data_IF_662195135831
#
_entry.id   IF_662195135831
#
_cell.length_a   1.000
_cell.length_b   1.000
_cell.length_c   1.000
_cell.angle_alpha   90.00
_cell.angle_beta   90.00
_cell.angle_gamma   90.00
#
_symmetry.space_group_name_H-M   'P 1'
#
loop_
_entity.id
_entity.type
_entity.pdbx_description
1 polymer ?
#
# COMPACT_ATOMS: atom_id res chain seq x y z
N UNK A 1 -0.60 -10.75 -5.72
CA UNK A 1 -1.45 -9.58 -5.32
C UNK A 1 -2.49 -9.06 -6.10
N UNK A 2 -2.60 -9.69 -7.04
CA UNK A 2 -3.56 -9.41 -8.31
C UNK A 2 -4.40 -9.87 -7.67
N UNK A 3 -4.48 -11.19 -7.28
CA UNK A 3 -5.47 -12.65 -6.99
C UNK A 3 -5.87 -12.16 -5.66
N UNK A 4 -5.36 -11.65 -4.55
CA UNK A 4 -5.77 -11.40 -3.37
C UNK A 4 -6.31 -9.93 -3.12
N UNK A 5 -6.19 -9.40 -4.49
CA UNK A 5 -7.07 -8.09 -4.86
C UNK A 5 -8.55 -8.69 -4.89
N UNK A 6 -8.53 -9.37 -6.13
CA UNK A 6 -9.81 -9.90 -6.68
C UNK A 6 -10.62 -10.99 -5.70
N UNK A 7 -9.57 -11.84 -4.30
CA UNK A 7 -10.06 -12.15 -3.96
C UNK A 7 -10.96 -11.75 -2.24
N UNK A 8 -10.70 -10.32 -2.11
CA UNK A 8 -10.86 -9.29 -1.04
C UNK A 8 -12.19 -8.53 -1.96
N UNK A 9 -12.19 -8.33 -2.98
CA UNK A 9 -12.94 -7.23 -3.71
C UNK A 9 -14.24 -7.90 -4.16
N UNK A 10 -14.24 -9.15 -4.39
CA UNK A 10 -14.61 -9.52 -5.41
C UNK A 10 -15.40 -11.15 -4.53
N UNK A 11 -14.33 -11.70 -5.18
CA UNK A 11 -14.79 -13.01 -4.11
C UNK A 11 -15.04 -13.75 -2.93
N UNK A 12 -14.26 -12.95 -1.63
CA UNK A 12 -14.63 -13.17 -0.61
C UNK A 12 -16.28 -12.28 -0.42
N UNK A 13 -16.27 -11.14 -0.23
CA UNK A 13 -17.69 -10.84 0.10
C UNK A 13 -18.80 -11.34 -0.83
N UNK A 14 -18.88 -11.58 -2.30
CA UNK A 14 -20.02 -12.20 -2.47
C UNK A 14 -20.22 -13.66 -1.90
N UNK A 15 -19.06 -14.73 -1.78
CA UNK A 15 -19.22 -15.59 -1.00
C UNK A 15 -19.83 -15.98 0.71
N UNK A 16 -19.69 -14.53 1.13
CA UNK A 16 -19.82 -13.77 2.16
C UNK A 16 -21.37 -13.78 2.40
N UNK A 17 -22.03 -13.09 1.24
CA UNK A 17 -23.11 -12.27 0.69
C UNK A 17 -24.47 -13.93 0.44
N UNK A 18 -23.91 -14.73 0.31
CA UNK A 18 -24.76 -15.99 -0.14
C UNK A 18 -24.72 -16.83 1.00
N UNK A 19 -23.63 -16.62 1.78
CA UNK A 19 -23.86 -17.72 3.01
C UNK A 19 -24.73 -16.62 3.74
N UNK A 20 -24.68 -15.46 4.25
CA UNK A 20 -25.72 -15.37 5.14
C UNK A 20 -27.15 -15.05 4.56
N UNK A 21 -27.43 -15.19 2.85
CA UNK A 21 -28.70 -15.28 2.74
C UNK A 21 -29.44 -17.06 2.77
N UNK A 22 -28.21 -17.53 3.12
CA UNK A 22 -28.32 -19.19 3.06
C UNK A 22 -29.37 -19.14 4.08
N UNK A 23 -28.12 -18.44 4.85
CA UNK A 23 -28.87 -18.94 6.77
C UNK A 23 -29.85 -17.85 7.13
N UNK A 24 -30.37 -17.38 6.03
CA UNK A 24 -31.68 -15.98 6.49
C UNK A 24 -31.02 -15.45 7.87
N UNK A 25 -29.63 -14.93 7.56
CA UNK A 25 -29.05 -13.26 8.59
C UNK A 25 -30.11 -11.73 8.80
N UNK A 26 -30.17 -11.82 9.90
CA UNK A 26 -30.91 -10.38 10.03
C UNK A 26 -29.97 -9.66 10.52
N UNK A 27 -29.69 -8.76 9.89
CA UNK A 27 -28.78 -7.61 9.89
C UNK A 27 -29.07 -6.42 10.64
N UNK A 28 -27.89 -6.59 11.38
CA UNK A 28 -27.56 -5.71 12.76
C UNK A 28 -27.32 -4.29 12.65
N UNK A 29 -26.65 -3.99 11.30
CA UNK A 29 -26.33 -2.47 11.09
C UNK A 29 -27.37 -1.38 10.77
N UNK A 30 -27.28 -0.37 11.21
CA UNK A 30 -28.26 0.67 10.85
C UNK A 30 -29.14 0.95 9.50
N UNK A 31 -28.44 0.47 8.54
CA UNK A 31 -28.29 0.46 6.59
C UNK A 31 -28.54 -0.51 6.57
N UNK A 32 -28.63 -1.72 7.06
CA UNK A 32 -28.77 -3.06 6.67
C UNK A 32 -28.27 -3.74 5.73
N UNK A 33 -28.77 -4.39 4.85
CA UNK A 33 -28.80 -4.64 2.98
C UNK A 33 -28.29 -3.98 2.29
N UNK A 34 -27.04 -3.07 2.74
CA UNK A 34 -27.25 -1.75 1.41
C UNK A 34 -26.92 -2.33 -0.15
N UNK A 35 -26.21 -3.49 -0.67
CA UNK A 35 -25.66 -3.99 -1.74
C UNK A 35 -26.10 -5.38 -1.61
N UNK A 36 -27.16 -5.18 -2.62
CA UNK A 36 -27.60 -6.90 -3.20
C UNK A 36 -26.54 -7.56 -4.26
N UNK A 37 -25.87 -8.56 -4.24
CA UNK A 37 -24.79 -8.91 -5.06
C UNK A 37 -25.32 -9.57 -6.52
N UNK A 38 -26.84 -10.36 -5.44
CA UNK A 38 -27.76 -11.15 -6.81
C UNK A 38 -28.36 -10.10 -7.70
N UNK A 39 -28.23 -9.30 -7.68
CA UNK A 39 -28.45 -7.88 -8.72
C UNK A 39 -27.13 -7.41 -9.31
N UNK A 40 -26.20 -7.51 -9.42
CA UNK A 40 -25.08 -6.74 -10.14
C UNK A 40 -24.87 -7.59 -11.31
N UNK A 41 -24.84 -6.50 -12.58
CA UNK A 41 -24.50 -6.76 -13.75
C UNK A 41 -23.57 -7.74 -14.03
N UNK A 42 -24.41 -8.76 -15.13
CA UNK A 42 -23.33 -9.18 -16.09
C UNK A 42 -22.24 -8.65 -16.58
N UNK A 43 -22.42 -7.83 -17.12
CA UNK A 43 -21.29 -6.58 -17.50
C UNK A 43 -19.95 -6.68 -16.61
N UNK A 44 -20.67 -6.09 -14.98
CA UNK A 44 -19.77 -5.67 -14.40
C UNK A 44 -18.78 -7.02 -14.11
N UNK A 45 -19.59 -8.14 -13.82
CA UNK A 45 -18.61 -9.38 -13.48
C UNK A 45 -17.53 -9.58 -14.43
N UNK A 46 -18.64 -9.58 -16.05
CA UNK A 46 -17.51 -9.81 -17.16
C UNK A 46 -15.76 -8.84 -17.10
N UNK A 47 -16.30 -7.82 -16.98
CA UNK A 47 -14.79 -6.32 -16.54
C UNK A 47 -14.14 -7.30 -15.70
N UNK A 48 -14.53 -7.30 -14.37
CA UNK A 48 -13.55 -8.04 -13.44
C UNK A 48 -12.91 -8.79 -13.56
N UNK A 49 -13.74 -10.23 -14.41
CA UNK A 49 -13.03 -11.10 -14.83
C UNK A 49 -11.73 -10.95 -15.95
N UNK A 50 -12.20 -10.11 -16.90
CA UNK A 50 -11.12 -9.68 -17.91
C UNK A 50 -10.20 -8.76 -17.31
N UNK A 51 -10.30 -8.19 -16.36
CA UNK A 51 -9.11 -6.98 -15.78
C UNK A 51 -8.40 -7.97 -15.27
N UNK A 52 -8.87 -8.83 -14.15
CA UNK A 52 -7.81 -10.19 -13.41
C UNK A 52 -7.62 -11.12 -14.61
N UNK A 53 -8.14 -11.49 -15.27
CA UNK A 53 -7.59 -12.39 -16.76
C UNK A 53 -6.09 -11.59 -17.61
N UNK A 54 -6.55 -10.85 -17.86
CA UNK A 54 -5.20 -9.77 -18.45
C UNK A 54 -3.99 -10.16 -17.37
N UNK A 55 -4.38 -9.08 -15.81
CA UNK A 55 -3.18 -9.39 -15.35
C UNK A 55 -2.43 -10.66 -15.20
N UNK A 56 -3.24 -11.54 -14.79
CA UNK A 56 -2.75 -12.65 -14.42
C UNK A 56 -1.92 -13.22 -16.07
N UNK A 57 -2.63 -13.16 -17.06
CA UNK A 57 -1.46 -13.79 -18.29
C UNK A 57 -0.69 -12.77 -18.80
N UNK A 58 -0.67 -11.96 -18.40
CA UNK A 58 0.30 -10.86 -18.90
C UNK A 58 1.98 -10.89 -17.92
N UNK A 59 1.16 -10.86 -16.64
CA UNK A 59 1.92 -10.96 -15.39
C UNK A 59 2.77 -12.40 -15.43
N UNK A 60 2.02 -13.35 -15.73
CA UNK A 60 2.54 -14.82 -15.73
C UNK A 60 3.70 -15.20 -16.93
N UNK A 61 3.28 -14.20 -17.93
CA UNK A 61 3.89 -14.46 -18.82
C UNK A 61 5.49 -13.79 -19.26
N UNK A 62 5.61 -12.39 -18.15
CA UNK A 62 6.65 -11.52 -18.09
C UNK A 62 7.44 -12.28 -17.07
N UNK A 63 6.72 -12.89 -16.34
CA UNK A 63 7.53 -13.75 -15.40
C UNK A 63 8.38 -14.81 -15.47
N UNK A 64 7.92 -15.63 -16.91
CA UNK A 64 8.28 -16.35 -17.82
C UNK A 64 9.69 -15.95 -18.56
N UNK A 65 9.74 -14.74 -18.62
CA UNK A 65 10.09 -14.03 -20.17
C UNK A 65 11.61 -13.57 -19.25
N UNK A 66 11.43 -12.95 -18.15
CA UNK A 66 12.32 -12.50 -17.45
C UNK A 66 13.00 -13.02 -16.99
N UNK A 67 13.39 -14.31 -16.76
CA UNK A 67 14.30 -15.18 -16.71
C UNK A 67 15.25 -15.01 -15.48
N UNK A 68 15.05 -16.29 -14.12
CA UNK A 68 15.34 -16.05 -12.75
C UNK A 68 17.11 -16.39 -12.80
N UNK A 69 18.24 -15.64 -13.35
CA UNK A 69 18.91 -15.40 -12.77
C UNK A 69 19.19 -15.36 -11.11
N UNK A 70 20.25 -16.27 -11.11
CA UNK A 70 21.07 -16.50 -9.03
C UNK A 70 20.46 -15.07 -8.36
N UNK A 71 20.14 -15.50 -7.25
CA UNK A 71 19.51 -14.01 -7.06
C UNK A 71 20.68 -13.93 -5.99
N UNK A 72 21.62 -12.87 -6.24
CA UNK A 72 22.49 -12.54 -4.98
C UNK A 72 21.58 -12.02 -3.71
N UNK A 73 22.40 -12.76 -2.55
CA UNK A 73 21.95 -12.10 -1.21
C UNK A 73 22.18 -10.70 -0.81
N UNK A 74 21.42 -9.74 -1.44
CA UNK A 74 21.67 -8.30 -1.25
C UNK A 74 22.14 -8.13 0.45
N UNK A 75 21.42 -8.60 1.18
CA UNK A 75 20.83 -8.80 2.54
C UNK A 75 22.15 -9.32 3.27
N UNK A 76 22.84 -9.87 2.59
CA UNK A 76 24.13 -10.27 3.19
C UNK A 76 25.44 -9.48 2.95
N UNK A 77 25.28 -8.84 1.65
CA UNK A 77 25.97 -7.78 0.83
C UNK A 77 26.19 -6.41 2.11
N UNK A 78 25.20 -5.92 2.76
CA UNK A 78 24.81 -4.92 2.83
C UNK A 78 24.93 -4.54 4.38
N UNK A 79 24.94 -3.68 5.13
CA UNK A 79 24.76 -3.23 6.04
C UNK A 79 24.36 -1.93 6.36
N UNK A 80 23.40 -1.78 7.32
CA UNK A 80 22.84 -0.27 8.01
C UNK A 80 24.28 0.38 8.64
N UNK A 81 23.73 1.61 8.22
CA UNK A 81 24.88 2.45 9.54
C UNK A 81 24.50 3.33 10.46
N UNK A 82 24.64 2.64 11.69
CA UNK A 82 23.49 2.72 13.24
C UNK A 82 23.51 4.92 13.27
N UNK A 83 24.83 5.14 13.05
CA UNK A 83 24.42 7.19 13.17
C UNK A 83 23.97 7.43 12.24
N UNK A 84 23.42 7.01 11.04
CA UNK A 84 22.42 7.62 9.70
C UNK A 84 21.28 7.20 10.37
N UNK A 85 20.80 6.10 10.81
CA UNK A 85 19.83 5.95 11.05
C UNK A 85 18.87 6.60 12.20
N UNK A 86 20.37 6.73 13.73
CA UNK A 86 19.85 7.35 14.86
C UNK A 86 19.53 8.55 13.96
N UNK A 87 20.64 9.67 13.03
CA UNK A 87 19.86 11.11 12.52
C UNK A 87 18.73 11.50 12.17
N UNK A 88 18.25 10.32 10.91
CA UNK A 88 17.45 10.29 10.09
C UNK A 88 15.65 10.19 11.10
N UNK A 89 16.21 9.19 12.33
CA UNK A 89 15.34 9.26 13.47
C UNK A 89 14.81 10.23 13.83
N UNK A 90 16.25 11.35 14.42
CA UNK A 90 15.56 12.41 15.14
C UNK A 90 15.42 13.51 14.03
N UNK A 91 15.75 13.74 13.05
CA UNK A 91 15.12 14.67 12.09
C UNK A 91 13.74 14.55 11.74
N UNK A 92 12.88 13.03 11.47
CA UNK A 92 11.84 13.20 11.35
C UNK A 92 10.93 13.09 12.61
N UNK A 93 11.48 12.95 14.14
CA UNK A 93 10.49 13.27 15.35
C UNK A 93 11.03 15.06 15.46
N UNK A 94 11.65 15.84 14.92
CA UNK A 94 11.73 17.05 14.52
C UNK A 94 10.39 17.37 13.54
N UNK A 95 10.33 17.06 12.38
CA UNK A 95 9.76 17.04 11.57
C UNK A 95 7.94 16.36 11.87
N UNK A 96 7.93 15.74 12.77
CA UNK A 96 6.87 15.45 13.42
C UNK A 96 6.45 16.32 14.75
N UNK A 97 7.43 16.81 15.16
CA UNK A 97 6.87 17.49 16.20
C UNK A 97 6.54 19.17 15.52
N UNK A 98 7.23 19.50 14.19
CA UNK A 98 6.62 20.47 13.60
C UNK A 98 5.18 20.63 13.20
N UNK A 99 5.31 19.33 12.36
CA UNK A 99 3.70 19.01 11.59
C UNK A 99 2.75 18.91 12.93
N UNK A 100 2.72 18.69 13.92
CA UNK A 100 2.32 18.59 15.38
C UNK A 100 1.34 19.92 15.51
N UNK A 101 2.99 21.05 15.83
CA UNK A 101 2.18 22.12 16.16
C UNK A 101 1.36 22.62 15.22
N UNK A 102 1.89 22.89 13.74
CA UNK A 102 1.21 23.51 12.92
C UNK A 102 -0.07 22.82 12.67
N UNK A 103 -0.59 21.97 13.17
CA UNK A 103 -2.26 21.63 12.70
C UNK A 103 -2.81 21.43 14.22
N UNK A 104 -2.37 22.07 15.14
CA UNK A 104 -3.25 22.64 16.39
C UNK A 104 -2.33 22.34 17.46
N UNK A 105 -1.41 22.18 17.64
CA UNK A 105 -0.51 21.33 18.98
C UNK A 105 -1.24 20.34 19.63
N UNK A 106 -0.96 20.31 21.00
CA UNK A 106 -1.08 18.60 21.80
C UNK A 106 -2.89 19.20 22.23
N UNK A 107 -3.17 20.17 22.45
CA UNK A 107 -4.81 20.10 22.67
C UNK A 107 -5.40 20.24 21.60
N UNK A 108 -5.57 20.63 20.46
CA UNK A 108 -6.30 20.03 19.31
C UNK A 108 -6.07 18.53 19.26
N UNK A 109 -5.05 17.99 19.38
CA UNK A 109 -5.18 16.16 19.00
C UNK A 109 -5.15 15.27 20.08
N UNK A 110 -5.32 16.03 21.11
CA UNK A 110 -5.34 14.89 22.34
C UNK A 110 -7.36 15.36 23.23
N UNK A 111 -7.91 16.43 22.80
CA UNK A 111 -9.47 16.44 22.68
C UNK A 111 -10.28 16.06 21.68
N UNK A 112 -9.93 16.16 20.49
CA UNK A 112 -10.58 15.61 19.09
C UNK A 112 -9.71 15.14 18.56
N UNK A 113 -8.99 13.93 18.42
CA UNK A 113 -8.42 12.89 17.29
C UNK A 113 -8.94 12.89 16.01
N UNK A 114 -10.21 12.89 15.82
CA UNK A 114 -10.59 12.90 14.78
C UNK A 114 -10.95 14.01 14.02
N UNK A 115 -11.45 14.48 14.74
CA UNK A 115 -11.50 16.35 13.55
C UNK A 115 -10.26 16.57 13.45
N UNK A 116 -9.11 16.30 14.31
CA UNK A 116 -8.08 16.97 14.01
C UNK A 116 -7.22 16.57 12.74
N UNK A 117 -7.34 15.11 12.98
CA UNK A 117 -7.03 14.32 11.90
C UNK A 117 -7.74 14.23 10.61
N UNK A 118 -8.65 14.59 10.52
CA UNK A 118 -9.90 14.86 9.21
C UNK A 118 -9.53 16.53 8.26
N UNK A 119 -10.24 17.37 9.26
CA UNK A 119 -9.93 18.77 9.41
C UNK A 119 -9.15 19.22 9.19
N UNK A 120 -8.04 19.48 10.15
CA UNK A 120 -6.85 20.56 10.64
C UNK A 120 -5.43 20.42 9.83
N UNK A 121 -5.78 19.11 8.93
CA UNK A 121 -4.48 19.04 8.43
C UNK A 121 -4.58 19.29 6.60
N UNK A 122 -5.69 20.16 6.17
CA UNK A 122 -6.15 20.82 5.38
C UNK A 122 -4.37 21.87 4.88
N UNK A 123 -4.28 22.43 3.77
CA UNK A 123 -2.67 22.75 3.30
C UNK A 123 -1.44 21.83 4.07
N UNK A 124 -1.49 21.20 4.48
CA UNK A 124 -0.02 20.18 4.88
C UNK A 124 0.56 19.08 4.32
N UNK A 125 -0.55 18.68 3.26
CA UNK A 125 -0.29 17.29 2.24
C UNK A 125 1.13 17.47 1.98
N UNK A 126 1.76 18.37 1.42
CA UNK A 126 3.20 17.44 1.25
C UNK A 126 4.10 17.37 2.31
N UNK A 127 4.06 18.29 2.99
CA UNK A 127 4.81 17.76 4.40
C UNK A 127 4.22 16.47 4.88
N UNK A 128 3.06 16.11 5.06
CA UNK A 128 2.79 14.94 5.34
C UNK A 128 3.25 13.76 4.83
N UNK A 129 2.73 13.89 3.47
CA UNK A 129 3.51 13.28 2.32
C UNK A 129 4.78 12.60 3.07
N UNK A 130 5.91 13.81 2.91
CA UNK A 130 7.63 13.52 3.20
C UNK A 130 7.64 12.66 4.52
N UNK A 131 7.02 13.11 5.62
CA UNK A 131 6.43 12.02 6.84
C UNK A 131 6.15 10.97 6.53
N UNK A 132 5.86 10.50 5.90
CA UNK A 132 4.76 9.40 5.25
C UNK A 132 5.92 8.54 4.81
N UNK A 133 6.56 9.02 3.78
CA UNK A 133 7.55 8.13 3.62
C UNK A 133 8.86 8.03 3.70
N UNK A 134 9.41 8.79 4.56
CA UNK A 134 10.49 8.71 5.27
C UNK A 134 9.95 7.92 6.63
N UNK A 135 9.05 7.65 7.24
CA UNK A 135 8.51 6.57 8.36
C UNK A 135 8.66 5.23 8.00
N UNK A 136 8.06 4.93 6.98
CA UNK A 136 8.12 3.68 6.24
C UNK A 136 9.34 3.73 5.74
N UNK A 137 10.14 4.17 5.54
CA UNK A 137 11.60 3.87 4.83
C UNK A 137 12.21 3.88 6.01
N UNK A 138 12.22 4.71 7.69
CA UNK A 138 12.87 4.41 8.58
C UNK A 138 12.12 3.12 9.36
N UNK A 139 10.89 2.45 9.16
CA UNK A 139 10.21 1.25 9.57
C UNK A 139 11.18 0.15 8.50
N UNK A 140 11.45 0.24 6.68
CA UNK A 140 12.52 -0.87 6.78
C UNK A 140 13.66 -0.60 6.85
N UNK A 141 14.41 0.24 6.99
CA UNK A 141 15.80 0.34 7.62
C UNK A 141 16.24 0.13 8.75
N UNK A 142 15.22 -0.02 9.93
CA UNK A 142 15.44 -0.29 11.26
C UNK A 142 15.03 -2.09 11.26
N UNK A 143 14.54 -2.55 10.38
CA UNK A 143 14.11 -3.88 10.29
C UNK A 143 15.27 -4.38 9.26
N UNK A 144 15.90 -3.62 8.13
CA UNK A 144 17.35 -4.48 7.75
C UNK A 144 18.33 -4.04 8.85
N UNK A 145 18.42 -3.16 9.90
CA UNK A 145 19.50 -3.11 10.79
C UNK A 145 19.30 -4.09 11.45
N UNK A 146 17.92 -4.62 11.74
CA UNK A 146 17.74 -5.87 13.02
C UNK A 146 17.84 -7.08 12.49
N UNK A 147 18.11 -7.19 11.30
CA UNK A 147 18.60 -8.31 9.80
C UNK A 147 20.04 -8.34 10.23
N UNK A 148 20.85 -7.05 9.83
CA UNK A 148 22.25 -7.51 9.50
C UNK A 148 23.21 -7.05 10.16
N UNK A 149 22.50 -6.24 11.35
CA UNK A 149 23.74 -5.91 12.45
C UNK A 149 24.28 -7.42 13.55
N UNK A 150 25.21 -7.38 13.79
CA UNK A 150 26.02 -8.45 14.44
C UNK A 150 25.93 -8.24 16.18
N UNK A 151 25.88 -6.61 16.51
CA UNK A 151 25.10 -6.12 17.78
C UNK A 151 24.27 -5.07 17.61
N UNK A 152 23.20 -5.50 17.83
CA UNK A 152 22.11 -4.31 18.17
C UNK A 152 22.19 -3.39 19.24
N UNK A 153 22.05 -2.01 19.46
CA UNK A 153 21.85 -0.85 20.70
C UNK A 153 20.43 -1.04 20.12
N UNK A 154 19.59 -1.50 21.95
CA UNK A 154 18.69 -1.40 22.01
C UNK A 154 18.44 0.16 22.47
N UNK A 155 19.10 0.71 22.94
CA UNK A 155 18.88 2.63 22.77
C UNK A 155 18.33 2.67 21.48
N UNK A 156 19.22 2.89 20.50
CA UNK A 156 18.54 3.26 19.60
C UNK A 156 17.30 2.53 18.57
N UNK A 157 17.05 1.08 18.59
CA UNK A 157 16.28 0.45 18.20
C UNK A 157 14.52 1.15 19.43
N UNK A 158 14.76 1.22 20.76
CA UNK A 158 14.13 2.26 21.29
C UNK A 158 13.52 3.69 20.95
N UNK A 159 14.21 4.15 20.39
CA UNK A 159 14.76 5.74 19.84
C UNK A 159 13.82 5.66 18.52
N UNK A 160 13.95 4.42 18.00
CA UNK A 160 13.26 4.23 16.62
C UNK A 160 12.05 4.17 16.23
N UNK A 161 12.05 2.85 17.45
CA UNK A 161 10.13 2.93 17.79
C UNK A 161 9.91 3.78 18.76
N UNK A 162 9.74 4.87 19.23
CA UNK A 162 9.11 6.06 19.96
C UNK A 162 8.96 7.05 18.94
N UNK A 163 9.87 6.80 17.68
CA UNK A 163 10.07 7.85 16.67
C UNK A 163 8.69 7.43 15.91
N UNK A 164 8.63 6.06 15.71
CA UNK A 164 7.53 5.23 14.61
C UNK A 164 6.05 5.27 15.33
N UNK A 165 6.06 5.27 16.78
CA UNK A 165 4.83 5.57 17.36
C UNK A 165 4.34 6.96 17.19
N UNK A 166 5.16 7.85 17.55
CA UNK A 166 4.76 9.05 17.34
C UNK A 166 4.23 9.47 15.37
N UNK A 167 4.89 8.66 14.70
CA UNK A 167 4.68 8.97 13.14
C UNK A 167 3.14 8.31 13.41
N UNK A 168 3.02 7.35 13.79
CA UNK A 168 1.64 6.63 13.50
C UNK A 168 0.49 7.29 14.45
N UNK A 169 0.69 7.96 15.13
CA UNK A 169 -0.40 9.01 15.81
C UNK A 169 -0.68 9.88 15.09
N UNK A 170 0.16 10.58 14.46
CA UNK A 170 0.15 11.82 13.29
C UNK A 170 -0.67 11.99 12.03
N UNK A 171 -0.02 10.41 11.86
CA UNK A 171 -0.17 9.77 10.64
C UNK A 171 -1.56 9.04 10.08
N UNK A 172 -1.90 8.83 11.49
CA UNK A 172 -3.55 7.73 11.64
C UNK A 172 -2.67 5.97 11.90
N UNK A 173 -3.53 6.27 12.96
CA UNK A 173 -3.18 4.60 13.94
C UNK A 173 -3.05 3.57 13.02
N UNK A 174 -4.32 3.34 12.40
CA UNK A 174 -5.28 2.37 11.38
C UNK A 174 -3.96 1.50 10.72
N UNK A 175 -3.52 2.21 9.62
CA UNK A 175 -2.70 1.81 8.47
C UNK A 175 -1.31 2.11 8.66
N UNK A 176 -1.03 3.03 9.16
CA UNK A 176 0.50 3.33 9.37
C UNK A 176 1.30 1.89 10.44
N UNK A 177 0.74 1.87 11.28
CA UNK A 177 1.35 0.12 11.92
C UNK A 177 1.27 -0.90 11.32
N UNK A 178 0.34 -1.20 10.26
CA UNK A 178 0.55 -2.50 9.53
C UNK A 178 1.46 -2.03 8.34
N UNK A 179 1.62 -1.06 8.02
CA UNK A 179 2.65 -0.57 7.00
C UNK A 179 4.25 -0.41 7.45
N UNK A 180 4.15 -0.02 8.62
CA UNK A 180 5.46 -0.25 9.36
C UNK A 180 6.07 -1.56 9.65
N UNK A 181 5.09 -2.71 9.85
CA UNK A 181 5.04 -3.96 10.03
C UNK A 181 5.55 -4.48 8.88
N UNK A 182 4.86 -4.42 7.67
CA UNK A 182 5.10 -4.83 6.51
C UNK A 182 6.98 -4.68 6.30
N UNK A 183 6.80 -3.04 5.82
CA UNK A 183 8.38 -2.20 5.82
C UNK A 183 9.60 -3.10 6.51
N UNK A 184 9.03 -3.61 7.73
CA UNK A 184 10.20 -3.55 9.04
C UNK A 184 10.45 -4.75 8.69
N UNK A 185 9.59 -5.64 8.22
CA UNK A 185 9.81 -7.35 7.93
C UNK A 185 10.03 -7.92 6.64
N UNK A 186 9.83 -6.75 5.29
CA UNK A 186 10.40 -6.70 4.33
C UNK A 186 11.84 -7.66 3.74
N UNK A 187 13.27 -7.11 4.72
CA UNK A 187 14.24 -8.00 4.60
C UNK A 187 13.94 -9.88 4.69
N UNK A 188 12.96 -10.04 5.89
CA UNK A 188 12.56 -11.48 6.32
C UNK A 188 11.95 -11.78 4.70
N UNK A 189 10.54 -11.04 4.46
CA UNK A 189 9.37 -11.58 3.52
C UNK A 189 10.37 -11.94 1.90
N UNK A 190 11.27 -10.77 1.81
CA UNK A 190 11.67 -10.49 0.34
C UNK A 190 12.34 -11.89 0.20
N UNK A 191 12.67 -12.84 0.73
CA UNK A 191 13.40 -14.24 0.61
C UNK A 191 12.46 -15.49 1.06
N UNK A 192 11.62 -15.04 1.70
CA UNK A 192 10.55 -16.20 2.10
C UNK A 192 9.98 -16.95 1.41
N UNK A 193 9.80 -17.73 1.11
CA UNK A 193 8.82 -18.87 0.40
C UNK A 193 7.61 -19.42 1.38
N UNK A 194 6.42 -18.36 0.93
CA UNK A 194 5.45 -18.32 1.93
C UNK A 194 3.89 -20.20 1.28
N UNK A 195 4.15 -20.79 2.25
CA UNK A 195 3.38 -21.94 2.15
C UNK A 195 1.48 -21.76 2.04
N UNK A 196 0.74 -22.25 1.38
CA UNK A 196 -0.56 -22.34 1.26
C UNK A 196 -1.18 -21.96 2.79
N UNK A 197 -0.76 -23.11 3.73
CA UNK A 197 -0.84 -22.79 5.32
C UNK A 197 -0.69 -21.38 5.79
N UNK A 198 0.72 -21.01 5.80
CA UNK A 198 1.33 -19.68 5.96
C UNK A 198 0.55 -18.62 5.37
N UNK A 199 -0.35 -18.56 4.03
CA UNK A 199 -1.25 -17.57 3.45
C UNK A 199 -1.88 -17.66 4.30
N UNK A 200 -2.65 -19.04 4.79
CA UNK A 200 -4.02 -18.53 5.50
C UNK A 200 -4.02 -17.99 6.81
N UNK A 201 -3.14 -18.50 7.17
CA UNK A 201 -2.93 -17.93 8.33
C UNK A 201 -2.34 -16.51 8.48
N UNK A 202 -1.85 -15.74 7.80
CA UNK A 202 -1.44 -14.07 7.11
C UNK A 202 -2.84 -13.79 7.04
N UNK A 203 -3.95 -14.66 6.52
CA UNK A 203 -4.68 -13.82 5.79
C UNK A 203 -6.24 -13.61 7.25
N UNK A 204 -6.66 -15.09 8.16
CA UNK A 204 -6.71 -14.88 9.28
C UNK A 204 -6.01 -13.84 10.86
N UNK A 205 -4.60 -13.44 10.57
CA UNK A 205 -4.41 -12.65 11.40
C UNK A 205 -4.62 -10.90 10.92
N UNK A 206 -4.45 -11.18 9.66
CA UNK A 206 -5.08 -9.50 9.07
C UNK A 206 -6.44 -9.49 9.49
N UNK A 207 -7.52 -10.16 9.17
CA UNK A 207 -9.16 -10.10 9.50
C UNK A 207 -8.89 -10.06 10.96
N UNK A 208 -8.64 -10.18 11.91
CA UNK A 208 -8.47 -9.80 13.15
C UNK A 208 -7.83 -8.46 13.34
N UNK A 209 -6.81 -7.91 13.12
CA UNK A 209 -6.10 -7.25 12.89
C UNK A 209 -6.68 -5.83 12.58
N UNK A 210 -7.35 -6.19 10.96
CA UNK A 210 -8.25 -4.94 10.66
C UNK A 210 -9.52 -4.65 11.16
N UNK A 211 -10.00 -5.91 12.14
CA UNK A 211 -11.43 -6.01 13.09
C UNK A 211 -10.98 -5.02 14.04
N UNK A 212 -9.91 -5.33 14.61
CA UNK A 212 -9.35 -4.31 15.79
C UNK A 212 -9.08 -3.06 15.70
N UNK A 213 -8.32 -2.96 13.96
CA UNK A 213 -8.12 -1.25 14.26
C UNK A 213 -9.30 -0.68 13.20
N UNK A 214 -10.96 -1.28 13.01
CA UNK A 214 -11.73 -0.68 13.07
C UNK A 214 -12.78 -0.32 14.12
N UNK A 215 -12.84 -1.31 14.91
CA UNK A 215 -13.23 -1.20 16.77
C UNK A 215 -12.24 0.63 16.76
N UNK A 216 -11.25 0.93 16.49
CA UNK A 216 -10.57 1.78 17.36
C UNK A 216 -11.36 3.47 16.20
N UNK A 217 -11.09 2.83 15.10
CA UNK A 217 -11.65 4.15 14.52
C UNK A 217 -12.85 4.70 14.33
N UNK A 218 -13.68 3.79 14.52
CA UNK A 218 -15.13 3.93 14.69
C UNK A 218 -15.74 4.11 16.11
N UNK A 219 -14.59 4.23 17.22
CA UNK A 219 -14.72 4.80 18.36
C UNK A 219 -16.04 3.67 19.43
N UNK A 220 -15.40 2.25 18.66
CA UNK A 220 -16.46 1.15 19.38
C UNK A 220 -17.56 0.86 18.65
N UNK A 221 -17.84 1.21 17.43
CA UNK A 221 -19.17 1.83 16.85
C UNK A 221 -19.22 0.18 16.30
N UNK A 222 -18.30 -0.58 15.39
CA UNK A 222 -18.30 -2.62 15.47
C UNK A 222 -17.52 -2.73 16.51
N UNK A 223 -18.28 -2.99 17.33
CA UNK A 223 -18.02 -3.74 18.90
C UNK A 223 -18.47 -5.69 18.28
N UNK A 224 -19.51 -5.45 17.93
CA UNK A 224 -19.66 -6.92 18.27
C UNK A 224 -19.46 -7.99 16.42
N UNK A 225 -19.26 -8.96 16.11
CA UNK A 225 -18.92 -9.96 15.27
C UNK A 225 -19.29 -9.68 14.03
N UNK A 226 -21.25 -9.50 14.35
CA UNK A 226 -21.75 -9.81 13.55
C UNK A 226 -22.15 -8.36 12.76
N UNK A 227 -21.73 -7.37 13.47
CA UNK A 227 -21.58 -5.82 12.99
C UNK A 227 -20.27 -5.69 12.10
N UNK A 228 -19.18 -6.27 12.32
CA UNK A 228 -18.03 -6.65 11.71
C UNK A 228 -18.38 -7.50 10.49
N UNK A 229 -18.87 -8.27 10.33
CA UNK A 229 -19.37 -9.12 9.30
C UNK A 229 -20.16 -8.30 8.15
N UNK A 230 -21.03 -7.55 9.02
CA UNK A 230 -21.69 -7.11 7.80
C UNK A 230 -20.99 -5.56 7.26
N UNK A 231 -19.74 -4.66 7.98
CA UNK A 231 -19.14 -3.89 7.69
C UNK A 231 -18.47 -4.41 6.66
N UNK A 232 -17.79 -6.16 6.53
CA UNK A 232 -17.05 -6.37 5.48
C UNK A 232 -17.82 -6.45 4.27
N UNK A 233 -19.11 -6.29 4.14
CA UNK A 233 -20.48 -6.22 2.81
C UNK A 233 -20.64 -4.83 2.32
N UNK A 234 -20.08 -3.99 3.29
CA UNK A 234 -20.35 -2.39 2.94
C UNK A 234 -19.15 -1.98 2.17
N UNK A 235 -18.09 -2.19 2.86
CA UNK A 235 -16.83 -2.00 2.61
C UNK A 235 -16.00 -2.24 1.23
N UNK A 236 -16.43 -3.61 1.07
CA UNK A 236 -16.12 -4.01 -0.30
C UNK A 236 -17.59 -3.89 -1.71
N UNK A 237 -17.39 -2.41 -1.97
CA UNK A 237 -18.87 -2.20 -2.63
C UNK A 237 -17.92 -2.05 -4.05
N UNK A 238 -16.53 -1.90 -4.20
CA UNK A 238 -15.94 -1.12 -5.18
C UNK A 238 -16.82 -2.15 -6.85
N UNK A 239 -17.46 -3.33 -6.84
CA UNK A 239 -18.21 -3.52 -7.68
C UNK A 239 -19.49 -3.10 -8.26
N UNK A 240 -20.09 -2.83 -7.45
CA UNK A 240 -21.51 -1.55 -7.09
C UNK A 240 -21.06 -0.50 -7.92
N UNK A 241 -20.00 0.14 -7.39
CA UNK A 241 -19.65 1.56 -7.71
C UNK A 241 -19.14 0.99 -9.36
N UNK A 242 -18.78 0.44 -10.07
CA UNK A 242 -18.42 0.16 -11.53
C UNK A 242 -19.84 -0.18 -11.99
N UNK A 243 -20.39 -0.87 -11.95
CA UNK A 243 -21.78 -1.34 -12.10
C UNK A 243 -23.12 0.03 -12.45
N UNK A 244 -22.70 0.67 -11.46
CA UNK A 244 -23.15 2.31 -11.90
C UNK A 244 -23.06 2.52 -12.72
N UNK A 245 -21.52 3.24 -13.07
CA UNK A 245 -21.12 3.88 -14.06
C UNK A 245 -21.19 3.06 -15.65
N UNK A 246 -21.27 1.81 -15.29
CA UNK A 246 -22.04 1.21 -16.36
C UNK A 246 -23.55 1.51 -16.80
N UNK A 247 -24.06 1.88 -16.12
CA UNK A 247 -25.69 1.61 -16.35
C UNK A 247 -25.96 3.08 -16.36
N UNK A 248 -25.26 4.34 -15.96
CA UNK A 248 -25.05 5.61 -16.36
C UNK A 248 -24.04 6.55 -17.18
N UNK A 249 -23.41 5.75 -17.53
CA UNK A 249 -22.30 6.70 -18.32
C UNK A 249 -22.28 5.60 -19.44
N UNK A 250 -21.94 6.18 -20.76
CA UNK A 250 -21.24 5.84 -21.92
C UNK A 250 -19.89 5.54 -21.81
N UNK A 251 -19.28 4.57 -22.84
CA UNK A 251 -17.60 4.60 -22.72
C UNK A 251 -16.75 5.64 -22.86
N UNK A 252 -15.96 6.19 -22.73
CA UNK A 252 -15.20 7.65 -23.20
C UNK A 252 -13.63 7.23 -23.26
N UNK A 253 -13.06 7.88 -23.77
CA UNK A 253 -11.26 8.03 -24.01
C UNK A 253 -10.71 9.43 -23.21
N UNK A 254 -9.79 9.06 -22.71
CA UNK A 254 -9.17 10.00 -21.90
C UNK A 254 -9.60 10.88 -21.12
N UNK A 255 -11.42 10.83 -20.76
CA UNK A 255 -11.85 11.99 -19.89
C UNK A 255 -11.01 12.18 -18.57
N UNK A 256 -10.04 11.09 -18.11
CA UNK A 256 -9.82 11.31 -16.30
C UNK A 256 -8.22 11.62 -16.47
N UNK A 257 -7.74 10.88 -17.48
CA UNK A 257 -6.14 10.88 -17.60
C UNK A 257 -5.48 12.67 -17.65
N UNK A 258 -5.91 13.74 -17.41
CA UNK A 258 -5.70 15.07 -17.38
C UNK A 258 -5.50 15.41 -15.68
N UNK A 259 -6.55 14.40 -14.93
CA UNK A 259 -7.21 15.02 -13.38
C UNK A 259 -5.63 15.24 -12.55
N UNK A 260 -4.75 14.53 -12.47
CA UNK A 260 -3.13 14.13 -11.89
C UNK A 260 -2.43 15.54 -12.37
N UNK A 261 -2.50 16.05 -13.31
CA UNK A 261 -1.46 17.15 -13.82
C UNK A 261 -2.51 18.18 -12.93
N UNK A 262 -3.76 18.67 -12.41
CA UNK A 262 -4.62 19.88 -12.30
C UNK A 262 -4.04 19.56 -10.64
N UNK A 263 -3.56 18.93 -10.02
CA UNK A 263 -3.08 18.82 -8.82
C UNK A 263 -1.92 19.39 -8.49
N UNK A 264 -1.00 18.86 -9.70
CA UNK A 264 0.30 19.56 -10.03
C UNK A 264 0.36 21.13 -10.09
N UNK A 265 -0.78 21.36 -10.73
CA UNK A 265 -1.04 22.42 -11.39
C UNK A 265 -1.19 23.52 -9.95
N UNK A 266 -1.89 22.89 -9.36
CA UNK A 266 -2.52 23.81 -7.79
C UNK A 266 -1.27 24.25 -6.88
N UNK A 267 -0.20 23.00 -7.10
CA UNK A 267 0.83 23.62 -6.13
C UNK A 267 1.89 24.85 -7.17
N UNK A 268 1.58 24.91 -7.97
CA UNK A 268 2.41 25.95 -8.95
C UNK A 268 1.78 27.49 -8.46
N UNK A 269 0.69 27.24 -8.47
CA UNK A 269 -0.22 28.06 -7.75
C UNK A 269 -1.19 28.54 -8.80
N UNK A 270 -1.32 27.66 -9.63
CA UNK A 270 -2.62 27.76 -10.62
C UNK A 270 -3.91 26.79 -10.25
N UNK A 271 -4.75 27.53 -9.30
CA UNK A 271 -6.03 26.82 -8.27
C UNK A 271 -7.00 27.27 -9.14
N UNK A 272 -7.66 26.26 -9.32
CA UNK A 272 -8.80 26.28 -9.77
C UNK A 272 -10.26 25.66 -9.24
N UNK A 273 -11.13 26.64 -8.43
CA UNK A 273 -12.28 25.43 -7.71
C UNK A 273 -12.53 23.98 -8.59
N UNK A 274 -12.68 24.45 -9.62
CA UNK A 274 -13.08 22.73 -10.56
C UNK A 274 -12.44 22.11 -10.93
N UNK A 275 -11.11 22.42 -10.51
CA UNK A 275 -10.06 21.22 -10.59
C UNK A 275 -10.03 19.98 -10.21
N UNK A 276 -10.85 19.08 -10.95
CA UNK A 276 -10.79 17.45 -10.52
C UNK A 276 -9.15 17.16 -10.20
N UNK A 277 -8.76 16.00 -9.47
CA UNK A 277 -7.37 15.65 -9.49
C UNK A 277 -7.51 14.40 -9.14
N UNK A 278 -8.50 13.31 -9.48
CA UNK A 278 -8.53 12.05 -9.60
C UNK A 278 -9.98 11.78 -9.31
N UNK A 279 -10.23 10.51 -10.27
CA UNK A 279 -11.68 9.73 -10.49
C UNK A 279 -12.40 9.67 -9.61
N UNK A 280 -11.80 9.50 -8.13
CA UNK A 280 -12.47 9.55 -6.35
C UNK A 280 -13.00 10.37 -6.40
N UNK A 281 -12.98 11.53 -6.61
CA UNK A 281 -13.43 12.92 -6.04
C UNK A 281 -14.26 13.23 -7.43
N UNK A 282 -14.09 13.02 -8.55
CA UNK A 282 -14.94 13.14 -9.04
C UNK A 282 -16.62 12.45 -9.20
N UNK A 283 -15.97 11.44 -9.37
CA UNK A 283 -17.77 10.79 -8.88
C UNK A 283 -18.11 10.33 -7.78
N UNK A 284 -17.23 10.72 -6.47
CA UNK A 284 -17.73 10.81 -5.01
C UNK A 284 -18.84 12.79 -5.24
N UNK A 285 -17.76 13.65 -5.76
CA UNK A 285 -18.74 14.91 -5.84
C UNK A 285 -20.16 14.33 -6.62
N UNK A 286 -20.14 13.63 -7.69
CA UNK A 286 -21.31 13.51 -8.10
C UNK A 286 -22.55 12.67 -8.05
N UNK A 287 -21.80 11.29 -7.38
CA UNK A 287 -23.16 10.62 -6.86
C UNK A 287 -23.01 10.20 -5.33
N UNK A 288 -22.05 10.73 -4.73
CA UNK A 288 -21.89 11.15 -3.25
C UNK A 288 -21.71 12.15 -2.73
N UNK A 289 -23.03 13.11 -3.11
CA UNK A 289 -22.17 14.73 -2.17
C UNK A 289 -21.83 14.82 -1.27
N UNK A 290 -22.36 14.06 -0.22
CA UNK A 290 -22.34 14.64 1.46
C UNK A 290 -21.06 14.30 1.64
N UNK A 291 -20.47 13.25 1.46
CA UNK A 291 -19.50 12.41 1.50
C UNK A 291 -18.31 13.20 1.49
N UNK A 292 -18.53 13.91 -0.01
CA UNK A 292 -17.30 14.78 -0.28
C UNK A 292 -17.14 16.02 0.23
N UNK A 293 -18.79 16.79 0.18
CA UNK A 293 -19.42 18.17 0.76
C UNK A 293 -19.29 18.48 2.06
N UNK A 294 -19.46 17.48 2.60
CA UNK A 294 -19.83 17.17 4.43
C UNK A 294 -18.78 16.95 5.07
N UNK A 295 -18.12 15.59 4.13
CA UNK A 295 -17.44 14.90 5.06
C UNK A 295 -15.80 14.97 4.60
N UNK A 296 -15.58 15.55 3.87
CA UNK A 296 -14.23 15.77 2.59
C UNK A 296 -13.81 14.13 2.64
N UNK A 297 -14.36 13.36 2.34
CA UNK A 297 -14.30 11.85 2.07
C UNK A 297 -14.40 11.32 0.44
N UNK A 298 -14.02 10.25 0.31
CA UNK A 298 -14.11 9.70 -1.22
C UNK A 298 -14.12 8.34 -1.23
N UNK A 299 -15.22 7.81 -1.97
CA UNK A 299 -15.52 6.64 -2.16
C UNK A 299 -14.16 6.00 -2.90
N UNK A 300 -13.87 4.28 -3.23
CA UNK A 300 -12.91 3.77 -3.89
C UNK A 300 -13.51 3.32 -4.54
N UNK A 301 -13.00 4.04 -6.26
CA UNK A 301 -13.69 3.47 -7.38
C UNK A 301 -12.81 2.62 -8.04
N UNK A 302 -12.82 1.25 -8.64
CA UNK A 302 -11.86 0.38 -8.84
C UNK A 302 -11.36 1.04 -10.56
N UNK A 303 -10.25 -0.29 -10.86
CA UNK A 303 -9.32 0.42 -11.98
C UNK A 303 -10.23 0.49 -13.50
N UNK A 304 -11.45 -0.60 -12.87
CA UNK A 304 -12.25 -1.36 -14.22
C UNK A 304 -13.17 -0.02 -14.53
N UNK A 305 -13.32 0.79 -13.45
CA UNK A 305 -14.07 2.46 -14.30
C UNK A 305 -13.33 3.05 -14.79
N UNK A 306 -11.58 3.18 -14.60
CA UNK A 306 -11.03 4.00 -15.13
C UNK A 306 -10.61 3.39 -16.33
N UNK A 307 -10.43 2.21 -16.45
CA UNK A 307 -10.71 1.32 -18.01
C UNK A 307 -11.23 1.70 -18.93
N UNK A 308 -12.63 1.69 -18.36
CA UNK A 308 -14.58 1.87 -19.34
C UNK A 308 -14.45 3.80 -19.38
N UNK A 309 -13.52 4.75 -18.57
CA UNK A 309 -13.79 6.03 -18.92
C UNK A 309 -12.50 6.55 -19.83
N UNK A 310 -11.43 5.51 -19.80
CA UNK A 310 -10.44 6.13 -20.35
C UNK A 310 -9.76 5.85 -21.52
N UNK A 311 -9.92 4.46 -21.49
CA UNK A 311 -10.01 3.27 -22.67
C UNK A 311 -11.29 2.67 -23.43
N UNK A 312 -12.12 3.05 -23.36
CA UNK A 312 -13.20 3.03 -24.01
C UNK A 312 -13.89 1.73 -23.80
N UNK A 313 -13.31 1.12 -25.14
CA UNK A 313 -13.51 -0.47 -25.87
C UNK A 313 -12.75 -1.18 -24.85
N UNK A 314 -13.29 -2.29 -24.57
CA UNK A 314 -12.40 -3.49 -23.62
C UNK A 314 -11.43 -4.02 -24.10
N UNK A 315 -11.30 -3.65 -25.82
CA UNK A 315 -9.85 -3.98 -26.37
C UNK A 315 -8.66 -3.85 -26.00
N UNK A 316 -9.09 -2.49 -25.80
CA UNK A 316 -7.82 -1.11 -25.94
C UNK A 316 -7.37 -1.32 -24.06
N UNK A 317 -8.16 -1.86 -23.37
CA UNK A 317 -7.58 -1.92 -21.82
C UNK A 317 -6.58 -3.04 -21.77
N UNK A 318 -6.02 -3.66 -22.67
CA UNK A 318 -4.66 -4.70 -22.64
C UNK A 318 -3.70 -3.71 -22.54
N UNK A 319 -3.97 -2.56 -23.35
CA UNK A 319 -2.63 -1.77 -23.47
C UNK A 319 -2.20 -1.07 -21.96
N UNK A 320 -2.70 -0.09 -21.18
CA UNK A 320 -2.15 -0.35 -19.69
C UNK A 320 -2.13 -1.20 -18.82
N UNK A 321 -2.96 -1.83 -19.13
CA UNK A 321 -2.55 -3.33 -18.03
C UNK A 321 -1.05 -4.03 -18.54
N UNK A 322 -0.89 -3.84 -19.97
CA UNK A 322 0.56 -4.61 -20.30
C UNK A 322 1.43 -3.77 -19.51
N UNK A 323 1.54 -2.56 -20.03
CA UNK A 323 2.40 -1.56 -19.16
C UNK A 323 2.53 -1.76 -17.99
N UNK A 324 1.85 -1.49 -17.11
CA UNK A 324 1.78 -2.27 -15.42
C UNK A 324 2.33 -3.38 -15.31
N UNK A 325 1.80 -4.22 -15.37
CA UNK A 325 2.48 -5.83 -15.77
C UNK A 325 4.19 -5.62 -16.25
N UNK A 326 4.55 -5.22 -17.58
CA UNK A 326 5.83 -4.81 -17.53
C UNK A 326 6.65 -4.38 -16.59
N UNK A 327 6.09 -3.23 -15.82
CA UNK A 327 6.63 -2.44 -15.16
C UNK A 327 6.78 -2.77 -13.92
N UNK A 328 5.98 -3.47 -12.99
CA UNK A 328 5.79 -4.52 -11.56
C UNK A 328 7.05 -5.45 -11.67
N UNK A 329 6.86 -6.20 -13.32
CA UNK A 329 7.91 -7.46 -13.51
C UNK A 329 9.18 -6.82 -13.50
N UNK A 330 8.99 -6.08 -14.11
CA UNK A 330 10.28 -5.10 -14.12
C UNK A 330 11.41 -4.90 -12.61
N UNK A 331 10.46 -4.34 -12.09
CA UNK A 331 10.64 -3.65 -10.81
C UNK A 331 10.87 -4.74 -10.00
N UNK A 332 10.52 -6.10 -9.99
CA UNK A 332 10.38 -7.33 -9.09
C UNK A 332 11.93 -7.79 -9.28
N UNK A 333 11.68 -7.93 -10.95
CA UNK A 333 13.05 -8.49 -11.23
C UNK A 333 14.61 -8.02 -10.70
N UNK A 334 14.74 -6.71 -11.01
CA UNK A 334 15.71 -5.46 -10.46
C UNK A 334 15.32 -5.67 -9.20
N UNK A 335 14.81 -5.96 -7.95
CA UNK A 335 14.30 -5.83 -6.54
C UNK A 335 15.67 -6.35 -5.89
N UNK A 336 16.52 -6.97 -6.14
CA UNK A 336 17.76 -7.49 -5.59
C UNK A 336 19.29 -6.82 -6.65
N UNK A 337 19.25 -5.71 -7.54
CA UNK A 337 20.49 -4.73 -8.35
C UNK A 337 20.77 -3.99 -7.68
N UNK A 338 19.47 -2.94 -7.42
CA UNK A 338 19.95 -1.92 -6.77
C UNK A 338 20.39 -1.64 -5.50
N UNK A 339 20.53 -2.32 -4.89
CA UNK A 339 20.93 -2.96 -3.20
C UNK A 339 19.81 -2.42 -2.58
N UNK A 340 19.90 -2.09 -1.31
CA UNK A 340 18.99 -2.33 -0.22
C UNK A 340 17.48 -1.37 -0.52
N UNK A 341 17.74 0.03 -1.28
CA UNK A 341 17.20 1.24 -1.12
C UNK A 341 16.08 0.54 -2.42
N UNK A 342 16.06 0.07 -3.33
CA UNK A 342 15.76 -0.64 -4.23
C UNK A 342 14.75 -1.58 -3.49
N UNK A 343 15.19 -2.79 -2.76
CA UNK A 343 14.25 -3.15 -2.56
C UNK A 343 13.09 -2.91 -1.53
N UNK A 344 13.02 -1.34 -1.12
CA UNK A 344 11.91 -0.66 -0.08
C UNK A 344 11.61 0.05 -1.42
N UNK A 345 11.61 0.26 -2.72
CA UNK A 345 11.11 1.43 -3.78
C UNK A 345 10.15 0.59 -4.21
N UNK A 346 11.21 -1.32 -4.56
CA UNK A 346 9.68 -2.23 -5.19
C UNK A 346 8.62 -2.72 -4.26
N UNK A 347 9.16 -2.31 -3.07
CA UNK A 347 7.77 -2.36 -2.47
C UNK A 347 6.79 -1.72 -2.06
N UNK A 348 7.45 -0.47 -2.20
CA UNK A 348 6.95 1.22 -1.88
C UNK A 348 5.92 0.66 -3.60
N UNK A 349 6.46 0.60 -4.88
CA UNK A 349 5.58 0.60 -5.70
C UNK A 349 4.27 0.04 -6.19
N UNK A 350 4.79 -1.41 -5.29
CA UNK A 350 3.74 -2.41 -5.30
C UNK A 350 2.48 -1.89 -4.41
N UNK A 351 3.36 -1.37 -3.43
CA UNK A 351 1.42 -0.85 -2.76
C UNK A 351 0.79 0.19 -3.63
N UNK A 352 1.22 0.94 -4.32
CA UNK A 352 1.43 2.09 -4.94
C UNK A 352 0.44 1.26 -6.05
N UNK A 353 0.96 0.03 -6.35
CA UNK A 353 0.23 -0.54 -7.67
C UNK A 353 -1.46 -1.13 -6.81
N UNK A 354 -0.96 -1.71 -6.05
CA UNK A 354 -2.23 -2.17 -5.13
C UNK A 354 -2.86 -0.97 -4.90
N UNK A 355 -2.92 0.13 -4.57
CA UNK A 355 -4.01 1.39 -4.64
C UNK A 355 -4.55 1.95 -5.53
N UNK A 356 -3.99 1.07 -6.66
CA UNK A 356 -4.73 1.52 -8.19
C UNK A 356 -5.95 0.98 -8.90
N UNK A 357 -5.92 -0.56 -8.08
CA UNK A 357 -7.29 -1.16 -7.89
C UNK A 357 -8.47 -0.46 -7.22
N UNK A 358 -8.35 0.10 -6.39
CA UNK A 358 -9.91 1.03 -5.80
C UNK A 358 -8.85 2.76 -5.78
N UNK A 359 -8.62 2.63 -6.92
CA UNK A 359 -8.39 4.43 -6.92
C UNK A 359 -7.88 4.76 -8.36
N UNK A 360 -7.11 5.85 -8.43
CA UNK A 360 -6.83 6.32 -10.03
C UNK A 360 -5.59 5.49 -10.53
N UNK A 361 -5.59 4.94 -12.10
CA UNK A 361 -4.22 4.67 -12.24
C UNK A 361 -3.09 5.40 -12.46
N UNK A 362 -3.47 6.65 -12.78
CA UNK A 362 -2.14 7.56 -12.67
C UNK A 362 -2.35 8.31 -11.87
N UNK A 363 -1.53 7.98 -10.36
CA UNK A 363 -1.77 8.86 -9.21
C UNK A 363 -0.97 10.00 -9.37
N UNK A 364 -1.34 11.02 -9.03
CA UNK A 364 -0.96 12.46 -9.06
C UNK A 364 0.54 12.56 -7.93
N UNK A 365 0.22 11.93 -6.88
CA UNK A 365 1.75 11.60 -5.55
C UNK A 365 2.70 10.89 -6.55
N UNK A 366 2.81 10.26 -7.50
CA UNK A 366 4.10 9.66 -8.30
C UNK A 366 5.14 10.35 -8.83
N UNK A 367 4.87 11.47 -8.72
CA UNK A 367 6.09 12.35 -9.15
C UNK A 367 6.79 13.27 -7.67
N UNK A 368 5.78 13.16 -6.62
CA UNK A 368 6.48 12.85 -5.49
C UNK A 368 7.37 11.63 -5.01
N UNK A 369 7.11 10.45 -5.22
CA UNK A 369 7.49 8.89 -5.66
C UNK A 369 9.22 9.17 -5.87
N UNK A 370 8.96 9.34 -7.06
CA UNK A 370 10.20 9.50 -7.95
C UNK A 370 11.09 10.11 -7.46
N UNK A 371 11.11 11.67 -7.15
CA UNK A 371 11.65 12.75 -6.28
C UNK A 371 12.45 11.43 -4.56
N UNK A 372 11.64 11.57 -3.96
CA UNK A 372 11.70 10.88 -2.97
C UNK A 372 12.28 9.51 -3.36
N UNK A 373 12.15 8.87 -3.89
CA UNK A 373 12.90 7.65 -4.73
C UNK A 373 14.24 8.01 -4.85
N UNK A 374 14.55 8.93 -5.66
CA UNK A 374 16.08 9.50 -6.04
C UNK A 374 16.61 10.12 -5.11
N UNK A 375 16.29 10.40 -3.82
CA UNK A 375 17.21 11.06 -2.73
C UNK A 375 17.09 9.87 -2.20
N UNK A 376 16.24 8.68 -1.73
CA UNK A 376 16.91 7.97 -1.16
C UNK A 376 18.04 6.98 -2.06
N UNK A 377 18.23 7.21 -3.36
CA UNK A 377 19.13 6.21 -4.04
C UNK A 377 20.23 6.76 -4.23
N UNK A 378 20.62 8.27 -4.27
CA UNK A 378 21.51 9.30 -4.01
C UNK A 378 22.12 9.34 -2.34
N UNK A 379 21.45 9.23 -1.53
CA UNK A 379 21.75 9.13 -0.16
C UNK A 379 22.33 7.43 0.25
N UNK A 380 21.94 6.88 -0.44
CA UNK A 380 22.03 5.45 0.03
C UNK A 380 23.43 4.77 0.74
N UNK A 381 24.84 5.29 -0.04
CA UNK A 381 25.95 5.14 0.52
C UNK A 381 26.23 5.56 1.51
N UNK A 382 25.52 6.56 2.17
CA UNK A 382 25.43 7.42 3.42
C UNK A 382 24.50 6.55 4.39
N UNK A 383 23.45 5.64 3.96
CA UNK A 383 23.02 4.70 4.93
C UNK A 383 23.23 3.60 4.88
N UNK A 384 23.84 2.92 3.84
CA UNK A 384 24.37 1.36 4.11
C UNK A 384 25.87 1.52 3.32
N UNK A 385 26.48 0.30 3.96
CA UNK A 385 27.94 -0.13 4.02
C UNK A 385 27.73 -1.37 2.99
N UNK A 386 28.96 -1.63 2.06
CA UNK A 386 28.61 -2.41 1.53
C UNK A 386 29.97 -3.45 2.42
N UNK A 387 29.46 -4.73 2.70
CA UNK A 387 30.40 -5.92 3.47
C UNK A 387 30.25 -6.64 2.47
N UNK A 388 31.63 -7.58 2.84
CA UNK A 388 32.10 -8.92 2.08
C UNK A 388 30.92 -9.99 2.21
N UNK A 389 30.50 -10.32 1.88
CA UNK A 389 29.91 -11.78 2.49
C UNK A 389 30.67 -12.68 3.25
N UNK A 390 29.97 -12.82 4.53
CA UNK A 390 30.64 -13.94 5.44
C UNK A 390 30.80 -15.35 4.52
N UNK A 391 31.45 -16.12 4.32
CA UNK A 391 31.35 -17.69 3.55
C UNK A 391 30.67 -18.19 4.27
N UNK A 392 29.27 -19.27 3.53
CA UNK A 392 28.08 -20.02 3.83
C UNK A 392 28.78 -21.07 4.79
N UNK A 393 27.96 -21.22 5.83
CA UNK A 393 28.09 -22.25 6.85
C UNK A 393 28.87 -23.47 6.50
N UNK A 394 28.86 -24.19 5.20
CA UNK A 394 29.25 -25.12 4.90
C UNK A 394 30.16 -25.49 3.96
N UNK A 395 30.78 -23.92 3.13
CA UNK A 395 32.27 -23.66 2.81
C UNK A 395 33.23 -24.16 3.70
N UNK A 396 33.37 -23.16 5.20
CA UNK A 396 34.22 -23.08 5.97
C UNK A 396 34.27 -24.53 6.22
N UNK A 397 33.22 -25.85 6.35
CA UNK A 397 33.91 -27.33 6.59
C UNK A 397 34.35 -27.47 5.49
N UNK A 398 34.30 -27.51 4.22
CA UNK A 398 35.45 -27.98 3.16
C UNK A 398 36.59 -27.70 2.84
N UNK A 399 36.73 -26.35 3.61
CA UNK A 399 38.18 -26.13 3.97
C UNK A 399 39.05 -26.27 4.86
N UNK A 400 38.15 -26.82 6.07
CA UNK A 400 39.11 -26.94 7.12
C UNK A 400 39.44 -28.80 6.82
N UNK A 401 38.68 -29.00 5.99
CA UNK A 401 39.00 -31.12 5.40
C UNK A 401 39.85 -30.90 4.19
N UNK A 402 39.99 -30.12 3.53
CA UNK A 402 41.13 -30.15 2.16
C UNK A 402 42.68 -29.17 3.21
N UNK A 403 42.53 -28.54 3.98
CA UNK A 403 43.61 -28.41 4.97
C UNK A 403 43.53 -29.40 5.86
N UNK A 404 43.19 -30.29 6.11
CA UNK A 404 43.33 -31.43 7.26
C UNK A 404 44.29 -32.50 6.27
N UNK A 405 43.74 -32.75 5.07
CA UNK A 405 44.24 -34.39 4.55
C UNK A 405 45.88 -33.65 3.64
N UNK A 406 46.63 -32.94 3.83
CA UNK A 406 47.83 -32.38 3.86
C UNK A 406 48.83 -32.54 4.72
N UNK A 407 48.47 -33.02 6.29
CA UNK A 407 49.29 -33.59 6.98
C UNK A 407 49.05 -34.77 8.02
N UNK A 408 49.30 -35.85 7.17
CA UNK A 408 49.48 -37.35 7.37
C UNK A 408 51.00 -38.24 7.01
#
# INVERSE_FOLDING_TARGET
MVFGNYFLYLVFPATLFYFLEWISWEYVLPWGKMNDWAGVSQEAILAYLYVFTLFFYLTRGMEVLIDRAEQPDIIREHRARPAALWVCALLLLVGCAYFFQVTGGIDAWTSDYSETYLSKKKGYGLLNFFLIMWSNFLAFWVGFYCRTAPRRSLLLLLFVLLVLACCAFVQGVKSRIFMFGIFFSLPWLAVARLSLKQGVCLFLGFMVLFSGAMYVRSNGFYNTPEMLLEYFLTYFNTIFLHDMILQDMQPDYLLTMGYPINKWLSLIGVSSPDYLHDISRWLTAMYFPSQWFDESATQQWPIETELYLNYGSYVFWVVPIALYAVFICTLYALRFRGGPVFLFICMSELFMFLSMFRGSMLQWIILFNVLFYLMLMLGQRLMFARVKPLPKAGEQAVETVQNGQGAA
#
